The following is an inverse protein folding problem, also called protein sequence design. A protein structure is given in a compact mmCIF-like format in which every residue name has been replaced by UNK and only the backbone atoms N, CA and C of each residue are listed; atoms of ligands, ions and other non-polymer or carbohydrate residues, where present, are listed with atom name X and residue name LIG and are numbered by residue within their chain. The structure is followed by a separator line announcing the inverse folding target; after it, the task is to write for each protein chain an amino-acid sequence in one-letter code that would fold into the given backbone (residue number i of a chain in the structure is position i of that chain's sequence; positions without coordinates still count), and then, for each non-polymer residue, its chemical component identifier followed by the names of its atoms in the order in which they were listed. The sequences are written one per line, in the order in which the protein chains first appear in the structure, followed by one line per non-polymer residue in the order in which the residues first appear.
data_IF_467197893224
#
_entry.id   IF_467197893224
#
_cell.length_a   1.000
_cell.length_b   1.000
_cell.length_c   1.000
_cell.angle_alpha   90.00
_cell.angle_beta   90.00
_cell.angle_gamma   90.00
#
_symmetry.space_group_name_H-M   'P 1'
#
loop_
_entity.id
_entity.type
_entity.pdbx_description
1 polymer ?
#
# COMPACT_ATOMS: atom_id res chain seq x y z
N UNK A 1 11.91 17.00 1.35
CA UNK A 1 11.88 15.54 1.01
C UNK A 1 10.63 15.04 0.53
N UNK A 2 10.86 14.39 -0.25
CA UNK A 2 9.78 13.79 -1.46
C UNK A 2 9.73 12.26 -0.54
N UNK A 3 8.48 12.33 -0.01
CA UNK A 3 8.30 10.82 0.61
C UNK A 3 7.64 10.19 -0.46
N UNK A 4 8.34 8.91 -0.53
CA UNK A 4 8.08 7.18 -1.49
C UNK A 4 6.89 6.98 -1.54
N UNK A 5 6.14 6.76 -2.86
CA UNK A 5 4.55 6.06 -3.00
C UNK A 5 4.52 5.35 -1.44
N UNK A 6 5.36 4.24 -1.53
CA UNK A 6 5.40 3.21 -0.73
C UNK A 6 5.42 3.81 0.27
N UNK A 7 6.81 4.86 1.26
CA UNK A 7 6.53 5.30 2.70
C UNK A 7 4.78 5.79 3.17
N UNK A 8 4.59 7.01 1.73
CA UNK A 8 3.30 7.04 2.13
C UNK A 8 2.27 6.40 2.23
N UNK A 9 2.50 5.45 1.48
CA UNK A 9 1.52 4.03 1.90
C UNK A 9 1.86 3.31 3.12
N UNK A 10 2.69 3.26 3.54
CA UNK A 10 3.05 2.64 4.80
C UNK A 10 2.54 3.33 6.23
N UNK A 11 2.59 4.63 6.28
CA UNK A 11 2.41 5.84 6.83
C UNK A 11 0.39 5.32 7.31
N UNK A 12 -0.58 5.84 5.85
CA UNK A 12 -1.47 5.34 5.54
C UNK A 12 -2.64 4.20 6.09
N UNK A 13 -1.73 3.22 5.50
CA UNK A 13 -1.92 1.98 6.33
C UNK A 13 -2.08 1.69 7.08
N UNK A 14 -0.79 2.15 7.97
CA UNK A 14 -1.57 2.20 9.86
C UNK A 14 -2.42 3.01 10.13
N UNK A 15 -3.01 4.12 9.45
CA UNK A 15 -4.51 4.34 9.82
C UNK A 15 -5.26 4.35 9.43
N UNK A 16 -5.70 3.30 8.32
CA UNK A 16 -6.71 2.02 7.60
C UNK A 16 -7.13 1.13 8.39
N UNK A 17 -5.71 0.34 8.99
CA UNK A 17 -5.81 -0.28 10.00
C UNK A 17 -6.40 -0.40 11.22
N UNK A 18 -6.43 0.98 11.94
CA UNK A 18 -6.71 1.09 13.05
C UNK A 18 -8.66 1.40 12.71
N UNK A 19 -8.65 2.08 11.71
CA UNK A 19 -10.09 2.62 11.11
C UNK A 19 -11.40 1.02 11.10
N UNK A 20 -10.51 0.03 10.93
CA UNK A 20 -11.82 -1.76 11.04
C UNK A 20 -12.13 -1.52 9.76
N UNK A 21 -12.04 -0.63 8.62
CA UNK A 21 -12.75 -0.87 7.25
C UNK A 21 -11.72 -0.84 6.57
N UNK A 22 -11.49 -1.23 5.91
CA UNK A 22 -10.46 -1.75 4.85
C UNK A 22 -11.27 -2.07 3.36
N UNK A 23 -11.04 -1.44 2.56
CA UNK A 23 -11.26 -1.85 0.99
C UNK A 23 -10.66 -3.25 0.48
N UNK A 24 -11.25 -4.13 -0.30
CA UNK A 24 -10.55 -4.83 -0.99
C UNK A 24 -9.08 -4.48 -1.77
N UNK A 25 -8.56 -3.26 -2.60
CA UNK A 25 -7.90 -2.66 -2.48
C UNK A 25 -6.99 -2.62 -1.17
N UNK A 26 -7.07 -1.95 -0.38
CA UNK A 26 -5.87 -1.34 0.72
C UNK A 26 -5.85 -2.78 1.58
N UNK A 27 -6.72 -4.19 2.01
CA UNK A 27 -6.67 -5.20 2.32
C UNK A 27 -5.50 -5.82 1.34
N UNK A 28 -5.46 -5.69 -0.22
CA UNK A 28 -4.65 -6.44 -1.02
C UNK A 28 -2.76 -5.80 -0.92
N UNK A 29 -3.28 -4.30 -0.25
CA UNK A 29 -1.83 -3.49 -0.48
C UNK A 29 -1.30 -3.77 1.41
N UNK A 30 -1.79 -3.77 1.86
CA UNK A 30 -1.53 -4.50 3.16
C UNK A 30 -0.70 -6.74 3.23
N UNK A 31 -1.86 -7.20 2.34
CA UNK A 31 -0.82 -8.48 2.12
C UNK A 31 0.41 -8.13 1.65
N UNK A 32 0.28 -7.20 0.79
CA UNK A 32 1.74 -7.29 -0.28
C UNK A 32 2.79 -6.68 0.47
N UNK A 33 2.36 -5.60 1.44
CA UNK A 33 3.52 -5.11 1.99
C UNK A 33 4.15 -5.57 3.59
N UNK A 34 3.13 -6.34 4.18
CA UNK A 34 3.56 -7.69 5.68
C UNK A 34 4.30 -8.23 4.75
N UNK A 35 4.12 -8.79 3.10
CA UNK A 35 5.44 -9.77 2.58
C UNK A 35 6.16 -9.56 1.92
N UNK A 36 6.81 -7.83 2.11
CA UNK A 36 7.53 -7.44 1.31
C UNK A 36 8.60 -7.90 1.02
N UNK A 37 9.07 -8.75 2.16
CA UNK A 37 10.47 -9.22 1.96
C UNK A 37 10.56 -10.65 0.85
N UNK A 38 9.59 -11.11 0.60
CA UNK A 38 9.38 -12.13 0.08
C UNK A 38 8.58 -11.58 -1.41
N UNK A 39 8.67 -10.18 -1.45
CA UNK A 39 8.05 -10.10 -2.76
C UNK A 39 9.06 -10.64 -4.08
N UNK A 40 8.43 -11.08 -5.32
CA UNK A 40 8.80 -11.39 -6.67
C UNK A 40 8.68 -10.07 -7.17
N UNK A 41 9.72 -9.93 -7.98
CA UNK A 41 9.89 -8.38 -8.47
C UNK A 41 8.28 -7.85 -9.15
N UNK A 42 7.43 -9.13 -9.83
CA UNK A 42 6.14 -9.06 -10.44
C UNK A 42 5.33 -8.04 -9.20
N UNK A 43 5.47 -8.57 -7.61
CA UNK A 43 4.89 -8.10 -6.75
C UNK A 43 4.75 -6.81 -6.27
N UNK A 44 6.13 -6.26 -6.56
CA UNK A 44 6.64 -5.63 -6.31
C UNK A 44 6.08 -4.33 -7.07
N UNK A 45 6.46 -4.37 -8.20
CA UNK A 45 5.41 -3.58 -9.22
C UNK A 45 4.22 -3.61 -9.37
N UNK A 46 3.59 -4.75 -8.85
CA UNK A 46 1.66 -5.02 -8.39
C UNK A 46 1.77 -3.69 -7.18
N UNK A 47 2.34 -3.89 -6.41
CA UNK A 47 2.09 -3.05 -4.72
C UNK A 47 2.81 -1.62 -5.42
N UNK A 48 3.67 -1.05 -6.52
CA UNK A 48 4.09 0.07 -6.49
C UNK A 48 2.48 0.68 -7.52
N UNK A 49 2.18 0.06 -8.54
CA UNK A 49 0.78 0.30 -9.23
C UNK A 49 -0.70 0.54 -8.11
N UNK A 50 -0.52 -0.24 -7.01
CA UNK A 50 -1.71 -0.47 -6.50
C UNK A 50 -1.55 1.13 -5.28
N UNK A 51 -0.21 1.27 -4.82
CA UNK A 51 0.32 2.20 -4.22
C UNK A 51 -0.35 3.77 -4.81
N UNK A 52 -0.02 3.54 -5.95
CA UNK A 52 -0.36 4.78 -6.84
C UNK A 52 -1.76 4.91 -7.44
N UNK A 53 -2.81 4.19 -7.32
CA UNK A 53 -3.73 4.27 -7.49
C UNK A 53 -4.37 5.00 -6.05
N UNK A 54 -4.39 4.04 -5.14
CA UNK A 54 -4.56 4.41 -3.46
C UNK A 54 -3.90 5.53 -3.39
N UNK A 55 -3.10 6.62 -3.82
CA UNK A 55 -2.99 7.56 -3.62
C UNK A 55 -3.52 8.51 -4.00
N UNK A 56 -3.70 8.42 -5.09
CA UNK A 56 -4.58 8.80 -6.34
C UNK A 56 -5.89 9.41 -5.88
N UNK A 57 -6.63 8.24 -5.89
CA UNK A 57 -8.30 8.14 -4.96
C UNK A 57 -8.33 9.09 -4.10
N UNK A 58 -7.08 8.74 -3.03
CA UNK A 58 -7.26 9.66 -1.58
C UNK A 58 -6.97 11.24 -1.51
N UNK A 59 -6.37 11.33 -3.07
CA UNK A 59 -5.96 12.93 -3.03
C UNK A 59 -6.98 13.70 -3.55
#
# INVERSE_FOLDING_TARGET
MRISNIEWLKKRIGFIRKLGEQTARQRQIIDLIDNEAGLTEQERKLLHVLATAEKNDLQ
#
